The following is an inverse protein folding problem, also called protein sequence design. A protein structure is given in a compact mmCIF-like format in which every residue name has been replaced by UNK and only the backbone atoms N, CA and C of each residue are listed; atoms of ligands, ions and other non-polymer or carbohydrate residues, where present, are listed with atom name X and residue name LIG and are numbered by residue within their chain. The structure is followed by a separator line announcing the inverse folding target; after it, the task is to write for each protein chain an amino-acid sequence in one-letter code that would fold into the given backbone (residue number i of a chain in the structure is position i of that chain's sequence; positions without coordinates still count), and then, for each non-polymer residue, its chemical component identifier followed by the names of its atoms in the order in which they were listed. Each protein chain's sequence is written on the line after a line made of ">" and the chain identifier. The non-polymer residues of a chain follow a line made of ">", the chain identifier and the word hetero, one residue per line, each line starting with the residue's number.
data_IF_337799859432
#
_entry.id   IF_337799859432
#
_cell.length_a   1.000
_cell.length_b   1.000
_cell.length_c   1.000
_cell.angle_alpha   90.00
_cell.angle_beta   90.00
_cell.angle_gamma   90.00
#
_symmetry.space_group_name_H-M   'P 1'
#
loop_
_entity.id
_entity.type
_entity.pdbx_description
1 polymer ?
#
# COMPACT_ATOMS: atom_id res chain seq x y z
N UNK A 1 3.34 61.41 7.93
CA UNK A 1 4.00 61.90 8.96
C UNK A 1 3.36 61.36 10.28
N UNK A 2 4.18 60.13 10.44
CA UNK A 2 3.83 59.85 12.08
C UNK A 2 5.03 59.39 12.54
N UNK A 3 6.11 59.62 13.24
CA UNK A 3 7.28 58.81 13.34
C UNK A 3 7.53 58.12 14.66
N UNK A 4 7.74 57.17 15.32
CA UNK A 4 7.91 56.36 15.96
C UNK A 4 9.23 55.36 15.96
N UNK A 5 10.29 55.51 16.45
CA UNK A 5 11.61 55.39 16.86
C UNK A 5 11.81 53.73 17.79
N UNK A 6 12.75 52.96 17.00
CA UNK A 6 13.14 51.96 18.08
C UNK A 6 14.01 51.67 19.23
N UNK A 7 13.59 51.17 20.19
CA UNK A 7 14.73 50.53 21.12
C UNK A 7 14.83 48.68 21.62
N UNK A 8 15.35 48.19 22.45
CA UNK A 8 16.76 47.88 21.43
C UNK A 8 17.14 45.81 22.06
N UNK A 9 17.62 45.22 21.29
CA UNK A 9 17.78 44.00 21.89
C UNK A 9 19.11 42.85 21.27
N UNK A 10 19.78 43.06 19.86
CA UNK A 10 19.80 42.38 19.27
C UNK A 10 21.15 42.13 19.01
N UNK A 11 22.18 41.30 20.11
CA UNK A 11 23.57 40.98 19.97
C UNK A 11 23.62 40.20 18.63
N UNK A 12 24.97 40.53 17.71
CA UNK A 12 25.29 39.43 16.86
C UNK A 12 26.32 38.28 16.83
N UNK A 13 25.54 37.38 16.65
CA UNK A 13 26.16 36.14 16.12
C UNK A 13 27.24 35.76 15.35
N UNK A 14 28.39 35.91 15.28
CA UNK A 14 29.61 35.77 14.64
C UNK A 14 29.51 34.41 13.87
N UNK A 15 30.02 34.41 12.15
CA UNK A 15 30.08 32.80 11.80
C UNK A 15 31.91 33.17 11.88
N UNK A 16 32.02 32.02 13.03
CA UNK A 16 33.61 31.41 13.28
C UNK A 16 33.72 30.18 11.91
N UNK A 17 34.42 30.40 10.92
CA UNK A 17 35.22 29.85 10.28
C UNK A 17 35.77 28.17 10.54
N UNK A 18 35.57 27.00 10.53
CA UNK A 18 35.92 26.18 10.87
C UNK A 18 36.28 24.81 9.61
N UNK A 19 37.38 25.34 9.49
CA UNK A 19 38.49 23.96 8.62
C UNK A 19 37.53 22.57 8.47
N UNK A 20 38.16 22.12 7.08
CA UNK A 20 38.35 20.78 6.80
C UNK A 20 38.50 19.70 7.31
N UNK A 21 37.63 18.54 7.34
CA UNK A 21 38.85 17.01 7.46
C UNK A 21 39.11 16.69 6.29
N UNK A 22 39.88 15.71 5.87
CA UNK A 22 40.83 15.59 4.97
C UNK A 22 40.11 14.40 4.16
N UNK A 23 40.36 14.69 2.52
CA UNK A 23 39.94 13.48 1.77
C UNK A 23 40.70 11.97 2.12
N UNK A 24 39.75 11.06 2.43
CA UNK A 24 40.13 9.82 2.52
C UNK A 24 40.39 9.04 0.77
N UNK A 25 41.94 8.83 0.58
CA UNK A 25 42.15 8.42 -0.95
C UNK A 25 41.55 6.93 -0.73
N UNK A 26 40.30 5.73 -1.57
CA UNK A 26 40.73 4.43 -1.83
C UNK A 26 41.89 4.24 -2.55
N UNK A 27 42.53 3.23 -2.70
CA UNK A 27 43.01 2.46 -3.25
C UNK A 27 42.88 1.01 -3.51
N UNK A 28 42.66 0.33 -4.57
CA UNK A 28 42.76 -1.29 -4.76
C UNK A 28 43.68 -1.76 -4.41
N UNK A 29 43.90 -3.04 -3.00
CA UNK A 29 45.07 -3.56 -3.35
C UNK A 29 44.21 -4.84 -3.70
N UNK A 30 45.32 -5.87 -3.95
CA UNK A 30 45.07 -7.69 -4.94
C UNK A 30 44.66 -8.53 -3.53
N UNK A 31 44.48 -9.61 -4.62
CA UNK A 31 44.53 -10.95 -4.13
C UNK A 31 45.14 -11.56 -3.36
N UNK A 32 45.37 -12.41 -2.10
CA UNK A 32 46.48 -12.72 -1.39
C UNK A 32 45.56 -14.32 -1.59
N UNK A 33 46.45 -15.38 -1.51
CA UNK A 33 46.70 -16.98 -1.52
C UNK A 33 46.03 -17.62 -0.57
N UNK A 34 45.38 -18.97 -0.78
CA UNK A 34 45.14 -19.98 0.35
C UNK A 34 46.05 -21.01 0.57
N UNK A 35 46.82 -20.72 2.08
CA UNK A 35 47.86 -21.66 2.53
C UNK A 35 47.43 -22.92 3.80
N UNK A 36 46.64 -23.78 3.52
CA UNK A 36 46.72 -25.44 4.46
C UNK A 36 47.24 -25.09 6.22
N UNK A 37 46.31 -25.80 6.82
CA UNK A 37 46.74 -26.30 8.18
C UNK A 37 47.43 -27.44 8.09
N UNK A 38 48.16 -27.43 9.10
CA UNK A 38 47.66 -28.94 10.08
C UNK A 38 47.31 -29.45 11.55
N UNK A 39 47.01 -30.79 11.79
CA UNK A 39 46.25 -31.09 12.75
C UNK A 39 46.81 -31.33 14.13
N UNK A 40 45.83 -31.06 15.38
CA UNK A 40 46.04 -31.77 16.33
C UNK A 40 44.56 -33.18 16.50
N UNK A 41 45.05 -33.61 17.73
CA UNK A 41 44.11 -35.32 17.48
C UNK A 41 43.59 -35.61 18.91
N UNK A 42 42.06 -36.09 18.54
CA UNK A 42 41.54 -36.84 19.64
C UNK A 42 41.64 -36.86 21.06
N UNK A 43 40.26 -37.08 21.46
CA UNK A 43 39.21 -37.53 22.58
C UNK A 43 37.87 -38.00 22.28
N UNK A 44 37.66 -39.00 23.09
CA UNK A 44 36.62 -39.87 22.97
C UNK A 44 35.56 -40.07 24.21
N UNK A 45 34.09 -40.60 23.96
CA UNK A 45 33.08 -39.67 23.25
C UNK A 45 32.85 -38.53 23.96
N UNK A 46 31.27 -38.82 24.13
CA UNK A 46 29.74 -39.44 23.81
C UNK A 46 29.13 -38.17 23.88
N UNK A 47 27.71 -38.14 23.33
CA UNK A 47 26.89 -38.81 22.55
C UNK A 47 25.40 -39.28 22.64
N UNK A 48 25.30 -37.51 21.42
CA UNK A 48 23.54 -37.38 20.83
C UNK A 48 24.35 -36.29 19.80
N UNK A 49 22.94 -36.82 18.76
CA UNK A 49 23.06 -36.16 17.54
C UNK A 49 22.95 -34.51 17.37
N UNK A 50 23.76 -33.62 17.14
CA UNK A 50 23.73 -32.24 16.38
C UNK A 50 24.26 -32.38 15.27
N UNK A 51 23.28 -31.41 14.64
CA UNK A 51 23.99 -31.19 13.08
C UNK A 51 23.23 -29.83 12.62
N UNK A 52 23.12 -29.04 13.62
CA UNK A 52 23.32 -27.04 13.08
C UNK A 52 24.58 -26.94 12.88
N UNK A 53 25.22 -26.93 11.43
CA UNK A 53 26.09 -26.25 10.98
C UNK A 53 26.26 -26.26 9.50
N UNK A 54 25.59 -25.39 8.47
CA UNK A 54 25.37 -25.41 7.60
C UNK A 54 25.76 -23.83 6.67
N UNK A 55 26.57 -22.92 7.50
CA UNK A 55 26.35 -21.31 7.18
C UNK A 55 27.52 -20.78 6.44
N UNK A 56 27.91 -21.34 5.35
CA UNK A 56 28.93 -21.12 4.42
C UNK A 56 28.78 -21.38 3.16
N UNK A 57 27.59 -21.68 2.53
CA UNK A 57 27.25 -22.33 0.97
C UNK A 57 26.07 -21.87 0.06
N UNK A 58 25.57 -19.96 0.27
CA UNK A 58 24.82 -19.71 0.05
C UNK A 58 24.85 -17.97 -0.82
N UNK A 59 25.42 -18.49 -1.70
CA UNK A 59 25.81 -17.19 -2.44
C UNK A 59 24.95 -17.26 -4.10
N UNK A 60 25.80 -18.77 -4.80
CA UNK A 60 25.81 -19.42 -5.78
C UNK A 60 24.04 -20.21 -6.04
N UNK A 61 23.58 -20.69 -5.04
CA UNK A 61 22.22 -20.82 -4.64
C UNK A 61 20.64 -19.84 -4.73
N UNK A 62 21.35 -18.62 -4.26
CA UNK A 62 20.19 -17.38 -4.79
C UNK A 62 20.21 -17.35 -5.88
N UNK A 63 21.23 -17.13 -6.97
CA UNK A 63 21.43 -17.11 -8.42
C UNK A 63 20.22 -17.51 -8.88
N UNK A 64 20.64 -19.45 -8.68
CA UNK A 64 19.98 -20.92 -9.49
C UNK A 64 17.87 -20.88 -9.43
N UNK A 65 18.06 -19.80 -7.65
CA UNK A 65 16.62 -20.09 -7.23
C UNK A 65 15.78 -18.39 -7.54
N UNK A 66 16.48 -17.56 -8.14
CA UNK A 66 15.96 -16.42 -8.82
C UNK A 66 16.00 -16.83 -10.08
N UNK A 67 16.70 -17.16 -10.94
CA UNK A 67 16.46 -17.75 -12.34
C UNK A 67 15.49 -18.88 -12.85
N UNK A 68 15.17 -20.04 -11.65
CA UNK A 68 13.83 -20.52 -11.31
C UNK A 68 12.66 -20.15 -10.89
N UNK A 69 12.44 -19.08 -10.47
CA UNK A 69 11.14 -18.35 -10.23
C UNK A 69 11.10 -17.58 -10.79
N UNK A 70 11.93 -17.00 -12.19
CA UNK A 70 11.64 -16.09 -13.17
C UNK A 70 11.34 -17.15 -14.48
N UNK A 71 11.56 -18.81 -14.07
CA UNK A 71 11.36 -19.45 -14.94
C UNK A 71 9.74 -20.41 -14.96
N UNK A 72 8.91 -20.40 -13.86
CA UNK A 72 7.72 -20.68 -13.68
C UNK A 72 6.90 -20.01 -14.09
N UNK A 73 5.88 -20.42 -15.10
CA UNK A 73 4.60 -19.88 -15.77
C UNK A 73 3.71 -19.72 -14.36
N UNK A 74 2.90 -18.42 -14.28
CA UNK A 74 1.91 -18.38 -13.69
C UNK A 74 0.80 -19.21 -14.13
N UNK A 75 0.17 -20.53 -13.66
CA UNK A 75 -1.39 -20.74 -14.21
C UNK A 75 -2.41 -19.36 -15.00
N UNK A 76 -2.00 -19.70 -16.01
CA UNK A 76 -2.89 -18.49 -17.17
C UNK A 76 -4.44 -18.69 -16.90
N UNK A 77 -4.60 -17.55 -16.48
CA UNK A 77 -5.86 -17.21 -16.13
C UNK A 77 -6.50 -17.33 -18.00
N UNK A 78 -7.65 -17.62 -18.99
CA UNK A 78 -7.94 -17.57 -19.76
C UNK A 78 -7.76 -16.20 -20.17
N UNK A 79 -7.18 -15.76 -21.07
CA UNK A 79 -7.21 -14.71 -22.02
C UNK A 79 -8.17 -14.13 -22.95
N UNK A 80 -9.19 -12.95 -22.94
CA UNK A 80 -10.32 -12.75 -23.82
C UNK A 80 -10.85 -11.57 -23.64
N UNK A 81 -12.02 -11.54 -24.35
CA UNK A 81 -12.91 -10.47 -24.09
C UNK A 81 -14.50 -10.79 -23.70
N UNK A 82 -14.28 -10.99 -22.32
CA UNK A 82 -15.09 -11.53 -21.07
C UNK A 82 -16.49 -11.11 -21.08
N UNK A 83 -16.64 -9.51 -21.66
CA UNK A 83 -17.39 -8.55 -21.59
C UNK A 83 -17.18 -7.64 -20.49
N UNK A 84 -17.94 -6.50 -20.38
CA UNK A 84 -17.93 -5.61 -19.09
C UNK A 84 -18.25 -6.41 -18.22
N UNK A 85 -17.98 -6.04 -16.45
CA UNK A 85 -18.57 -5.85 -15.56
C UNK A 85 -20.02 -5.02 -15.31
N UNK A 86 -21.29 -5.98 -14.53
CA UNK A 86 -22.62 -5.54 -14.22
C UNK A 86 -22.35 -3.91 -14.41
N UNK A 87 -23.05 -3.18 -15.21
CA UNK A 87 -23.08 -1.79 -15.22
C UNK A 87 -21.91 -0.55 -15.22
N UNK A 88 -20.74 -1.56 -15.39
CA UNK A 88 -19.83 -0.71 -15.63
C UNK A 88 -19.09 -0.56 -17.03
N UNK A 89 -18.04 0.59 -16.78
CA UNK A 89 -17.50 0.77 -18.23
C UNK A 89 -16.45 -0.36 -18.25
N UNK A 90 -15.79 -1.33 -17.10
CA UNK A 90 -14.55 -2.11 -17.00
C UNK A 90 -15.13 -3.22 -17.51
N UNK A 91 -13.70 -3.72 -18.53
CA UNK A 91 -14.68 -4.87 -19.58
C UNK A 91 -13.20 -6.02 -18.93
N UNK A 92 -13.74 -7.18 -18.76
CA UNK A 92 -13.08 -8.21 -17.78
C UNK A 92 -11.90 -8.83 -19.22
N UNK A 93 -10.63 -8.57 -19.12
CA UNK A 93 -9.61 -9.50 -19.57
C UNK A 93 -8.98 -10.66 -19.91
N UNK A 94 -9.33 -11.10 -18.41
CA UNK A 94 -8.60 -12.30 -18.30
C UNK A 94 -9.50 -13.33 -17.47
N UNK A 95 -9.80 -14.62 -17.49
CA UNK A 95 -10.67 -15.11 -16.14
C UNK A 95 -9.61 -16.17 -15.12
N UNK A 96 -9.71 -15.96 -14.12
CA UNK A 96 -9.03 -17.02 -13.15
C UNK A 96 -10.07 -18.43 -12.24
N UNK A 97 -9.96 -19.37 -12.98
CA UNK A 97 -10.51 -20.75 -11.93
C UNK A 97 -10.03 -20.69 -11.01
N UNK A 98 -10.66 -19.91 -9.72
CA UNK A 98 -9.89 -20.11 -8.36
C UNK A 98 -10.22 -20.86 -7.69
N UNK A 99 -11.23 -22.07 -8.05
CA UNK A 99 -12.21 -23.04 -7.11
C UNK A 99 -11.71 -23.94 -7.62
N UNK A 100 -11.77 -24.33 -8.87
CA UNK A 100 -11.45 -25.69 -9.75
C UNK A 100 -10.59 -25.96 -10.31
N UNK A 101 -10.44 -27.12 -10.94
CA UNK A 101 -8.97 -27.02 -11.77
C UNK A 101 -7.73 -27.39 -11.59
N UNK A 102 -7.69 -26.51 -10.35
CA UNK A 102 -5.85 -26.17 -9.88
C UNK A 102 -5.74 -26.96 -8.49
N UNK A 103 -4.09 -27.17 -8.38
CA UNK A 103 -3.90 -27.71 -6.74
C UNK A 103 -4.24 -26.23 -5.56
N UNK A 104 -4.97 -26.84 -4.09
CA UNK A 104 -4.81 -25.64 -3.41
C UNK A 104 -3.79 -26.39 -2.37
N UNK A 105 -3.20 -24.67 -2.13
CA UNK A 105 -1.99 -24.93 -1.48
C UNK A 105 -2.90 -24.96 0.13
N UNK A 106 -1.81 -25.54 1.28
CA UNK A 106 -2.58 -25.45 2.97
C UNK A 106 -2.42 -23.83 3.35
N UNK A 107 -2.22 -22.60 2.83
CA UNK A 107 -2.93 -21.88 3.44
C UNK A 107 -4.72 -21.23 2.39
N UNK A 108 -4.32 -21.56 1.36
CA UNK A 108 -5.71 -21.18 0.42
C UNK A 108 -6.64 -22.58 1.12
N UNK A 109 -6.43 -23.53 1.58
CA UNK A 109 -7.25 -24.29 2.79
C UNK A 109 -7.38 -23.50 3.65
N UNK A 110 -6.22 -22.99 4.62
CA UNK A 110 -6.90 -22.30 6.14
C UNK A 110 -7.24 -21.03 5.63
N UNK A 111 -7.22 -20.35 4.77
CA UNK A 111 -7.96 -19.33 4.28
C UNK A 111 -9.38 -19.53 3.88
N UNK A 112 -9.93 -19.62 3.38
CA UNK A 112 -11.00 -20.58 3.23
C UNK A 112 -12.05 -21.29 4.24
N UNK A 113 -11.10 -22.18 4.85
CA UNK A 113 -11.83 -22.38 6.14
C UNK A 113 -12.37 -21.73 7.05
N UNK A 114 -11.04 -20.52 7.41
CA UNK A 114 -11.29 -19.66 8.71
C UNK A 114 -12.83 -18.79 7.55
N UNK A 115 -12.46 -18.13 6.81
CA UNK A 115 -13.74 -17.11 5.68
C UNK A 115 -15.22 -17.90 5.87
N UNK A 116 -14.96 -18.95 5.32
CA UNK A 116 -16.34 -19.82 5.41
C UNK A 116 -16.97 -19.66 6.85
N UNK A 117 -15.71 -20.60 7.68
CA UNK A 117 -16.49 -20.52 9.54
C UNK A 117 -16.78 -19.32 9.85
N UNK A 118 -16.66 -18.04 9.66
CA UNK A 118 -16.99 -16.74 9.76
C UNK A 118 -18.33 -16.48 9.58
N UNK A 119 -18.27 -16.84 7.74
CA UNK A 119 -19.68 -17.19 7.35
C UNK A 119 -20.80 -17.70 7.66
N UNK A 120 -20.56 -19.01 8.16
CA UNK A 120 -21.36 -20.29 8.93
C UNK A 120 -21.49 -19.68 10.14
N UNK A 121 -20.92 -19.12 10.84
CA UNK A 121 -20.98 -18.56 12.19
C UNK A 121 -21.91 -17.22 12.14
N UNK A 122 -21.90 -16.72 11.34
CA UNK A 122 -23.26 -15.40 11.00
C UNK A 122 -24.23 -15.68 10.58
N UNK A 123 -24.60 -17.02 10.06
CA UNK A 123 -25.91 -17.57 10.12
C UNK A 123 -26.82 -17.67 11.38
N UNK A 124 -26.09 -17.78 12.22
CA UNK A 124 -26.94 -18.01 13.55
C UNK A 124 -26.89 -16.52 13.82
N UNK A 125 -26.55 -15.76 13.58
CA UNK A 125 -27.14 -14.41 14.48
C UNK A 125 -28.29 -13.83 14.31
N UNK A 126 -29.79 -14.28 13.63
CA UNK A 126 -31.00 -13.95 13.83
C UNK A 126 -31.28 -15.18 14.81
N UNK A 127 -31.00 -16.26 15.82
CA UNK A 127 -31.11 -17.00 16.81
C UNK A 127 -30.73 -16.52 18.25
N UNK A 128 -30.08 -15.90 17.81
CA UNK A 128 -28.73 -15.59 19.04
C UNK A 128 -28.91 -13.53 19.53
N UNK A 129 -29.89 -13.09 18.95
CA UNK A 129 -29.54 -11.48 18.79
C UNK A 129 -29.57 -10.93 19.95
N UNK A 130 -28.79 -10.37 20.80
CA UNK A 130 -29.52 -9.20 21.63
C UNK A 130 -28.47 -7.81 21.67
N UNK A 131 -29.11 -7.02 22.27
CA UNK A 131 -28.29 -5.53 22.52
C UNK A 131 -27.14 -5.80 22.84
N UNK A 132 -26.79 -6.46 23.66
CA UNK A 132 -25.08 -6.37 24.17
C UNK A 132 -24.10 -6.96 23.55
N UNK A 133 -24.45 -8.25 22.58
CA UNK A 133 -23.59 -9.08 21.53
C UNK A 133 -23.93 -7.56 20.38
N UNK A 134 -24.85 -7.30 20.22
CA UNK A 134 -24.75 -6.47 18.91
C UNK A 134 -23.67 -4.93 19.07
N UNK A 135 -23.89 -4.71 20.45
CA UNK A 135 -22.75 -3.65 21.01
C UNK A 135 -21.47 -3.95 20.95
N UNK A 136 -21.46 -4.99 21.44
CA UNK A 136 -19.83 -5.77 21.07
C UNK A 136 -19.37 -5.73 19.43
N UNK A 137 -20.47 -6.15 18.68
CA UNK A 137 -19.91 -6.24 17.32
C UNK A 137 -19.81 -5.06 17.19
N UNK A 138 -20.30 -4.06 17.31
CA UNK A 138 -20.53 -2.58 16.86
C UNK A 138 -19.08 -2.15 17.35
N UNK A 139 -18.95 -2.49 18.50
CA UNK A 139 -17.01 -1.91 19.09
C UNK A 139 -16.08 -2.74 18.62
N UNK A 140 -16.36 -3.45 18.10
CA UNK A 140 -15.16 -4.12 17.78
C UNK A 140 -15.31 -3.76 16.17
N UNK A 141 -16.20 -4.02 15.53
CA UNK A 141 -16.45 -2.97 13.96
C UNK A 141 -15.44 -1.31 13.90
N UNK A 142 -15.84 -1.01 14.92
CA UNK A 142 -15.05 0.79 15.15
C UNK A 142 -13.41 0.16 15.45
N UNK A 143 -13.15 -0.65 16.38
CA UNK A 143 -11.58 -1.11 16.74
C UNK A 143 -11.10 -1.70 16.12
N UNK A 144 -11.50 -3.13 15.21
CA UNK A 144 -11.07 -3.48 14.03
C UNK A 144 -10.69 -2.78 12.39
N UNK A 145 -12.18 -1.96 12.58
CA UNK A 145 -12.32 -1.78 11.24
C UNK A 145 -11.19 -0.42 11.20
N UNK A 146 -12.00 0.67 11.74
CA UNK A 146 -11.93 2.06 11.86
C UNK A 146 -9.96 1.94 12.34
N UNK A 147 -10.20 1.51 13.48
CA UNK A 147 -8.60 1.98 14.26
C UNK A 147 -8.00 1.04 13.81
N UNK A 148 -7.92 -0.51 12.93
CA UNK A 148 -6.98 -1.48 12.52
C UNK A 148 -6.80 -1.39 11.52
N UNK A 149 -8.14 -1.81 10.48
CA UNK A 149 -7.24 -1.35 8.77
C UNK A 149 -7.29 -0.33 8.43
N UNK A 150 -8.24 0.77 8.51
CA UNK A 150 -8.23 2.14 8.15
C UNK A 150 -6.98 2.79 8.62
N UNK A 151 -7.13 3.33 9.61
CA UNK A 151 -6.19 4.12 10.31
C UNK A 151 -5.01 3.29 10.69
N UNK A 152 -4.65 2.06 10.59
CA UNK A 152 -3.43 1.80 11.07
C UNK A 152 -2.64 0.74 10.22
N UNK A 153 -3.22 -0.17 9.39
CA UNK A 153 -2.57 -1.18 8.67
C UNK A 153 -2.52 -0.41 7.27
N UNK A 154 -3.56 0.38 6.62
CA UNK A 154 -3.53 1.16 5.23
C UNK A 154 -2.95 2.59 5.04
N UNK A 155 -3.56 3.77 6.38
CA UNK A 155 -3.03 5.11 6.05
C UNK A 155 -1.44 5.41 6.84
N UNK A 156 -1.26 4.70 8.26
CA UNK A 156 -0.16 4.66 8.89
C UNK A 156 0.74 3.72 8.54
N UNK A 157 0.62 2.25 8.66
CA UNK A 157 1.55 1.67 8.19
C UNK A 157 1.80 1.37 6.57
N UNK A 158 1.01 1.55 5.54
CA UNK A 158 1.20 1.36 4.36
C UNK A 158 2.14 2.35 3.71
N UNK A 159 1.06 3.37 4.14
CA UNK A 159 1.31 4.38 3.24
C UNK A 159 2.23 5.60 3.85
N UNK A 160 2.52 5.82 5.44
CA UNK A 160 2.77 6.70 6.37
C UNK A 160 2.92 7.77 5.96
N UNK A 161 1.30 7.68 6.07
CA UNK A 161 0.82 9.32 6.25
C UNK A 161 0.96 9.94 7.20
N UNK A 162 1.11 9.45 8.17
CA UNK A 162 1.77 10.40 9.56
C UNK A 162 2.29 9.31 10.60
N UNK A 163 2.50 9.51 11.66
CA UNK A 163 4.08 9.11 12.37
C UNK A 163 2.66 9.10 14.20
N UNK A 164 3.15 8.27 14.24
CA UNK A 164 2.74 7.76 15.93
C UNK A 164 3.54 7.38 16.79
N UNK A 165 3.47 7.76 17.79
CA UNK A 165 4.57 6.96 19.16
C UNK A 165 4.50 5.54 18.92
N UNK A 166 5.41 4.61 19.90
CA UNK A 166 5.53 3.06 18.49
C UNK A 166 4.01 2.51 19.59
N UNK A 167 4.07 2.30 20.61
CA UNK A 167 2.97 2.22 21.73
C UNK A 167 2.19 2.12 20.79
N UNK A 168 1.42 3.42 20.55
CA UNK A 168 0.55 3.26 19.20
C UNK A 168 -0.07 3.15 18.59
N UNK A 169 0.99 3.03 17.38
CA UNK A 169 1.34 2.28 16.23
C UNK A 169 1.29 0.17 16.28
N UNK A 170 1.19 0.10 17.48
CA UNK A 170 1.45 -1.53 17.76
C UNK A 170 0.44 -1.67 18.29
N UNK A 171 -0.40 -0.52 19.28
CA UNK A 171 -1.87 -1.04 19.81
C UNK A 171 -2.68 -0.91 18.32
N UNK A 172 -3.14 -0.47 17.50
CA UNK A 172 -3.29 0.02 16.46
C UNK A 172 -3.18 -1.20 15.51
N UNK A 173 -1.87 -1.23 15.75
CA UNK A 173 -1.59 -2.86 14.38
C UNK A 173 -2.47 -3.77 14.89
N UNK A 174 -2.23 -3.94 16.62
CA UNK A 174 -2.82 -5.19 17.05
C UNK A 174 -4.55 -5.41 16.55
N UNK A 175 -5.20 -4.11 16.94
CA UNK A 175 -6.73 -4.06 16.72
C UNK A 175 -6.99 -4.38 15.04
N UNK A 176 -5.84 -4.27 14.24
CA UNK A 176 -5.99 -4.71 12.39
C UNK A 176 -5.52 -5.64 12.72
N UNK A 177 -4.93 -6.72 13.36
CA UNK A 177 -4.53 -8.11 12.99
C UNK A 177 -5.68 -9.01 13.50
N UNK A 178 -6.49 -8.18 14.85
CA UNK A 178 -7.84 -8.85 15.44
C UNK A 178 -9.47 -8.58 14.12
N UNK A 179 -8.98 -7.91 13.29
CA UNK A 179 -9.74 -8.04 11.75
C UNK A 179 -10.03 -9.29 11.31
N UNK A 180 -8.90 -10.27 11.23
CA UNK A 180 -8.18 -11.46 10.45
C UNK A 180 -8.46 -11.47 8.89
N UNK A 181 -8.23 -10.39 8.63
CA UNK A 181 -7.68 -10.11 6.85
C UNK A 181 -6.16 -10.33 6.90
N UNK A 182 -5.55 -10.90 7.78
CA UNK A 182 -3.94 -11.26 7.91
C UNK A 182 -2.84 -10.43 8.64
N UNK A 183 -1.94 -10.79 8.85
CA UNK A 183 -0.98 -9.93 10.11
C UNK A 183 -0.34 -9.04 9.09
N UNK A 184 0.12 -7.96 10.01
CA UNK A 184 0.42 -6.69 9.63
C UNK A 184 1.52 -6.74 8.18
N UNK A 185 2.47 -7.49 8.53
CA UNK A 185 3.48 -7.85 7.14
C UNK A 185 3.25 -7.98 6.10
N UNK A 186 1.93 -8.64 6.07
CA UNK A 186 1.36 -9.50 4.91
C UNK A 186 0.06 -8.97 4.07
N UNK A 187 -0.51 -8.32 4.61
CA UNK A 187 -1.38 -6.82 4.40
C UNK A 187 -0.76 -5.98 3.71
N UNK A 188 0.44 -5.55 4.52
CA UNK A 188 0.81 -4.34 4.03
C UNK A 188 1.65 -4.30 3.06
N UNK A 189 2.37 -5.61 3.15
CA UNK A 189 2.92 -5.76 1.26
C UNK A 189 1.96 -6.10 0.06
N UNK A 190 1.17 -6.67 0.34
CA UNK A 190 -0.31 -6.82 -0.27
C UNK A 190 -0.41 -5.31 -1.25
N UNK A 191 -1.12 -4.45 -0.01
CA UNK A 191 -1.60 -3.27 -0.25
C UNK A 191 -0.44 -2.54 -0.89
N UNK A 192 0.72 -2.37 -0.78
CA UNK A 192 1.82 -1.54 -1.41
C UNK A 192 2.15 -2.36 -2.89
N UNK A 193 1.76 -3.38 -2.96
CA UNK A 193 1.87 -4.09 -4.50
C UNK A 193 1.10 -4.03 -4.99
N UNK A 194 -0.17 -3.54 -4.56
CA UNK A 194 -1.72 -2.97 -5.42
C UNK A 194 -1.19 -1.98 -6.16
N UNK A 195 -0.70 -0.82 -5.42
CA UNK A 195 -0.62 0.42 -5.28
C UNK A 195 0.38 0.64 -6.17
N UNK A 196 1.54 -0.53 -6.00
CA UNK A 196 3.13 -0.38 -7.16
C UNK A 196 2.32 -0.77 -8.40
N UNK A 197 1.33 -1.64 -8.62
CA UNK A 197 0.96 -2.55 -9.91
C UNK A 197 -0.67 -2.59 -10.02
N UNK A 198 -1.21 -1.45 -9.55
CA UNK A 198 -2.64 -1.11 -9.94
C UNK A 198 -3.22 -1.50 -11.25
N UNK A 199 -4.40 -2.29 -11.21
CA UNK A 199 -5.17 -2.59 -12.13
C UNK A 199 -4.31 -3.25 -13.58
N UNK A 200 -2.96 -4.21 -13.21
CA UNK A 200 -2.44 -4.42 -14.03
C UNK A 200 -2.51 -6.37 -13.39
N UNK A 201 -1.71 -7.21 -14.02
CA UNK A 201 -1.55 -8.14 -13.80
C UNK A 201 -0.47 -8.49 -12.57
N UNK A 202 0.36 -7.89 -12.14
CA UNK A 202 0.75 -7.89 -10.78
C UNK A 202 -0.03 -7.35 -9.39
N UNK A 203 -1.34 -7.02 -10.14
CA UNK A 203 -2.04 -7.06 -8.76
C UNK A 203 -2.60 -8.12 -8.03
N UNK A 204 -2.44 -7.84 -7.19
CA UNK A 204 -3.33 -9.14 -6.44
C UNK A 204 -4.31 -9.17 -6.45
N UNK A 205 -5.67 -8.44 -6.70
CA UNK A 205 -7.02 -8.26 -6.82
C UNK A 205 -7.65 -7.45 -7.92
N UNK A 206 -6.82 -7.24 -9.14
CA UNK A 206 -7.15 -6.09 -10.09
C UNK A 206 -8.95 -6.69 -10.84
N UNK A 207 -9.79 -6.19 -10.75
CA UNK A 207 -10.84 -5.97 -11.34
C UNK A 207 -10.89 -6.56 -13.06
N UNK A 208 -9.94 -6.19 -13.90
CA UNK A 208 -9.58 -6.64 -15.20
C UNK A 208 -9.31 -8.35 -15.18
N UNK A 209 -10.03 -9.22 -13.92
CA UNK A 209 -9.80 -10.97 -13.87
C UNK A 209 -11.38 -11.21 -13.14
N UNK A 210 -12.27 -10.06 -12.74
CA UNK A 210 -13.39 -10.12 -12.81
C UNK A 210 -14.11 -9.57 -11.21
N UNK A 211 -15.04 -9.02 -11.24
CA UNK A 211 -15.52 -8.47 -9.87
C UNK A 211 -15.35 -8.99 -8.54
N UNK A 212 -15.97 -10.44 -8.94
CA UNK A 212 -15.60 -11.46 -7.88
C UNK A 212 -14.41 -11.98 -7.55
N UNK A 213 -13.52 -11.74 -8.61
CA UNK A 213 -11.90 -12.00 -8.58
C UNK A 213 -11.55 -11.18 -7.23
N UNK A 214 -11.31 -9.11 -8.07
CA UNK A 214 -11.20 -8.37 -7.06
C UNK A 214 -11.86 -8.56 -5.12
N UNK A 215 -13.36 -8.75 -5.52
CA UNK A 215 -13.60 -9.09 -4.21
C UNK A 215 -13.32 -9.72 -3.51
N UNK A 216 -13.94 -10.98 -3.64
CA UNK A 216 -13.10 -12.21 -2.61
C UNK A 216 -12.70 -13.18 -3.21
N UNK A 217 -12.51 -13.77 -4.33
CA UNK A 217 -11.88 -14.94 -4.84
C UNK A 217 -10.26 -14.82 -5.05
N UNK A 218 -9.58 -13.80 -5.08
CA UNK A 218 -8.35 -13.54 -5.38
C UNK A 218 -7.52 -13.79 -3.44
N UNK A 219 -8.35 -13.90 -2.49
CA UNK A 219 -7.87 -14.09 -1.47
C UNK A 219 -7.95 -15.90 -0.74
N UNK A 220 -8.16 -16.38 -1.81
CA UNK A 220 -8.15 -18.01 -1.93
C UNK A 220 -7.26 -18.42 -2.96
N UNK A 221 -6.13 -17.41 -3.59
CA UNK A 221 -5.66 -17.73 -5.01
C UNK A 221 -3.83 -17.62 -4.14
N UNK A 222 -3.65 -17.77 -3.13
CA UNK A 222 -2.56 -17.48 -2.73
C UNK A 222 -1.04 -17.98 -3.15
N UNK A 223 -0.63 -19.09 -3.82
CA UNK A 223 0.02 -19.55 -4.64
C UNK A 223 0.52 -18.33 -5.91
N UNK A 224 -0.50 -18.10 -6.38
CA UNK A 224 -0.54 -16.97 -7.34
C UNK A 224 -0.49 -15.38 -7.48
N UNK A 225 -1.04 -15.08 -5.93
CA UNK A 225 -0.52 -13.79 -5.14
C UNK A 225 0.87 -13.50 -4.94
N UNK A 226 1.65 -14.67 -4.15
CA UNK A 226 2.98 -14.73 -4.11
C UNK A 226 3.77 -14.81 -5.69
N UNK A 227 3.55 -15.51 -6.57
CA UNK A 227 4.34 -15.32 -7.55
C UNK A 227 4.18 -14.25 -7.97
N UNK A 228 2.96 -13.19 -8.11
CA UNK A 228 2.80 -12.06 -8.77
C UNK A 228 3.61 -10.98 -7.74
N UNK A 229 3.27 -11.15 -6.57
CA UNK A 229 4.30 -10.09 -5.67
C UNK A 229 5.47 -10.48 -5.79
N UNK A 230 6.14 -11.36 -5.48
CA UNK A 230 7.64 -11.81 -4.79
C UNK A 230 7.31 -11.96 -3.54
N UNK A 231 6.48 -12.11 -2.77
CA UNK A 231 6.48 -12.31 -1.18
C UNK A 231 6.82 -10.97 -0.50
N UNK A 232 7.12 -10.45 0.82
CA UNK A 232 6.77 -9.15 1.68
C UNK A 232 7.96 -8.37 1.38
N UNK A 233 8.59 -8.23 0.34
CA UNK A 233 10.33 -7.40 0.09
C UNK A 233 9.78 -5.94 0.29
N UNK A 234 8.81 -5.46 -0.14
CA UNK A 234 8.55 -4.06 -0.05
C UNK A 234 8.06 -3.96 1.28
N UNK A 235 7.79 -4.47 2.42
CA UNK A 235 7.31 -4.74 3.36
C UNK A 235 8.60 -4.81 5.08
N UNK A 236 9.98 -4.97 4.49
CA UNK A 236 10.91 -5.05 5.02
C UNK A 236 11.42 -3.72 6.02
N UNK A 237 10.73 -2.81 6.46
CA UNK A 237 10.20 -1.57 7.33
C UNK A 237 9.11 -2.21 8.62
N UNK A 238 8.51 -3.39 8.70
CA UNK A 238 7.64 -3.71 9.21
C UNK A 238 8.56 -5.19 10.11
N UNK A 239 9.04 -6.20 8.55
CA UNK A 239 10.00 -7.16 9.00
C UNK A 239 11.35 -6.95 9.85
N UNK A 240 11.61 -5.53 10.15
CA UNK A 240 12.69 -5.04 10.64
C UNK A 240 12.30 -5.03 12.67
N UNK A 241 11.31 -5.08 12.59
CA UNK A 241 10.54 -4.44 13.91
C UNK A 241 10.30 -6.25 15.01
N UNK A 242 10.66 -6.39 16.29
CA UNK A 242 10.31 -7.33 16.78
C UNK A 242 9.05 -7.88 16.77
N UNK A 243 7.90 -6.39 16.93
CA UNK A 243 6.68 -6.80 17.07
C UNK A 243 6.21 -7.36 15.92
N UNK A 244 6.08 -6.98 15.27
CA UNK A 244 5.81 -7.30 13.55
C UNK A 244 6.05 -8.76 13.15
N UNK A 245 7.43 -8.99 13.42
CA UNK A 245 7.16 -10.61 13.33
C UNK A 245 7.08 -11.63 14.77
N UNK A 246 6.30 -11.21 15.72
CA UNK A 246 5.79 -11.13 17.13
C UNK A 246 4.21 -11.57 16.49
N UNK A 247 4.02 -10.79 16.22
CA UNK A 247 2.25 -10.78 15.84
C UNK A 247 1.92 -11.84 14.44
N UNK A 248 2.84 -11.85 13.66
CA UNK A 248 3.03 -12.84 12.07
C UNK A 248 3.22 -13.92 12.74
N UNK A 249 3.97 -14.82 13.46
CA UNK A 249 4.58 -15.91 14.13
C UNK A 249 3.08 -16.15 15.04
N UNK A 250 2.55 -15.08 15.76
CA UNK A 250 1.50 -15.82 16.61
C UNK A 250 -0.03 -15.56 16.45
N UNK A 251 -0.22 -14.66 15.08
CA UNK A 251 -1.25 -15.07 14.19
C UNK A 251 -2.31 -15.64 14.71
N UNK A 252 -2.37 -16.68 14.13
CA UNK A 252 -3.59 -17.62 14.57
C UNK A 252 -4.24 -17.57 16.26
N UNK A 253 -3.23 -17.21 17.03
CA UNK A 253 -3.39 -17.28 18.52
C UNK A 253 -4.64 -16.21 18.83
N UNK A 254 -3.90 -14.91 18.46
CA UNK A 254 -4.96 -13.60 19.12
C UNK A 254 -6.34 -13.95 18.35
N UNK A 255 -6.86 -13.62 17.32
CA UNK A 255 -8.22 -14.06 16.94
C UNK A 255 -9.11 -15.55 17.97
N UNK A 256 -8.28 -16.69 18.07
CA UNK A 256 -8.52 -17.43 18.99
C UNK A 256 -9.33 -16.67 20.31
N UNK A 257 -7.47 -16.46 20.71
CA UNK A 257 -8.41 -15.64 22.39
C UNK A 257 -9.25 -14.92 22.26
N UNK A 258 -9.46 -13.98 21.46
CA UNK A 258 -10.78 -12.93 21.11
C UNK A 258 -11.81 -13.77 21.73
N UNK A 259 -11.70 -14.66 20.39
CA UNK A 259 -13.25 -15.58 20.46
C UNK A 259 -13.20 -16.79 21.82
N UNK A 260 -12.61 -16.71 22.36
CA UNK A 260 -12.78 -17.53 23.57
C UNK A 260 -12.65 -16.77 24.84
N UNK A 261 -12.47 -15.32 25.06
CA UNK A 261 -12.94 -14.18 25.51
C UNK A 261 -14.02 -13.91 25.43
N UNK A 262 -14.81 -13.54 23.81
CA UNK A 262 -15.99 -13.38 23.73
C UNK A 262 -17.19 -14.46 24.03
N UNK A 263 -16.65 -15.76 24.42
CA UNK A 263 -17.59 -16.56 24.90
C UNK A 263 -17.64 -17.18 25.70
N UNK A 264 -16.76 -16.48 26.44
CA UNK A 264 -16.54 -16.69 28.30
C UNK A 264 -16.85 -15.30 28.62
N UNK A 265 -17.13 -13.82 28.43
CA UNK A 265 -17.65 -13.40 28.73
C UNK A 265 -19.87 -12.86 28.43
N UNK A 266 -19.90 -13.80 26.98
CA UNK A 266 -21.33 -13.44 26.58
C UNK A 266 -21.97 -14.90 26.30
N UNK A 267 -21.29 -15.88 26.06
CA UNK A 267 -21.22 -17.15 25.52
C UNK A 267 -21.47 -17.27 23.71
N UNK A 268 -22.23 -17.95 23.44
CA UNK A 268 -22.46 -18.11 21.95
C UNK A 268 -22.80 -16.84 21.43
N UNK A 269 -23.70 -16.09 21.80
CA UNK A 269 -24.49 -14.62 21.07
C UNK A 269 -22.85 -13.92 20.74
N UNK A 270 -21.91 -13.98 22.00
CA UNK A 270 -21.10 -12.56 21.56
C UNK A 270 -20.13 -13.15 20.84
N UNK A 271 -20.22 -14.95 20.73
CA UNK A 271 -19.48 -15.26 19.91
C UNK A 271 -19.42 -14.91 18.17
N UNK A 272 -20.71 -15.43 18.25
CA UNK A 272 -21.68 -15.20 16.97
C UNK A 272 -21.77 -13.87 16.41
N UNK A 273 -21.98 -12.96 17.13
CA UNK A 273 -21.77 -11.58 16.95
C UNK A 273 -20.43 -10.42 16.78
N UNK A 274 -19.80 -10.53 17.77
CA UNK A 274 -18.32 -10.54 17.85
C UNK A 274 -17.52 -10.99 17.10
N UNK A 275 -17.17 -12.15 16.53
CA UNK A 275 -16.54 -12.85 15.71
C UNK A 275 -17.07 -13.29 14.28
N UNK A 276 -18.39 -13.42 14.00
CA UNK A 276 -18.95 -13.94 13.29
C UNK A 276 -19.70 -12.80 12.33
N UNK A 277 -20.60 -12.41 12.28
CA UNK A 277 -21.42 -10.95 12.21
C UNK A 277 -20.24 -10.00 11.43
N UNK A 278 -19.60 -9.38 12.40
CA UNK A 278 -18.39 -8.41 12.63
C UNK A 278 -17.58 -8.38 11.97
N UNK A 279 -17.14 -9.97 11.86
CA UNK A 279 -15.80 -9.93 10.63
C UNK A 279 -16.34 -10.45 9.26
N UNK A 280 -16.83 -10.83 9.70
CA UNK A 280 -17.95 -10.69 7.88
C UNK A 280 -18.16 -9.60 7.10
N UNK A 281 -18.65 -8.44 7.88
CA UNK A 281 -19.26 -6.88 7.60
C UNK A 281 -17.99 -6.45 7.52
N UNK A 282 -16.78 -6.66 8.44
CA UNK A 282 -15.45 -5.88 8.24
C UNK A 282 -15.01 -6.62 6.82
N UNK A 283 -15.13 -8.06 6.56
CA UNK A 283 -14.19 -8.60 5.16
C UNK A 283 -15.01 -7.53 4.27
N UNK A 284 -16.78 -7.93 4.44
CA UNK A 284 -17.45 -7.19 2.66
C UNK A 284 -16.84 -5.55 2.74
N UNK A 285 -16.76 -4.99 3.53
CA UNK A 285 -16.69 -3.46 3.33
C UNK A 285 -15.07 -2.85 3.01
N UNK A 286 -14.23 -3.87 3.30
CA UNK A 286 -12.97 -3.31 2.88
C UNK A 286 -12.66 -4.19 1.48
N UNK A 287 -12.94 -5.50 1.48
CA UNK A 287 -13.40 -6.27 -0.24
C UNK A 287 -14.06 -5.30 -1.22
N UNK A 288 -15.10 -4.37 -0.70
CA UNK A 288 -15.90 -3.37 -1.51
C UNK A 288 -14.78 -2.00 -1.80
N UNK A 289 -13.75 -2.17 -1.26
CA UNK A 289 -12.64 -0.96 -1.40
C UNK A 289 -11.97 -1.41 -2.82
N UNK A 290 -11.38 -2.49 -2.78
CA UNK A 290 -10.55 -3.56 -4.03
C UNK A 290 -11.57 -3.60 -5.18
N UNK A 291 -12.87 -3.39 -5.22
CA UNK A 291 -14.20 -4.17 -6.37
C UNK A 291 -15.08 -3.23 -6.48
N UNK A 292 -15.68 -2.94 -6.11
CA UNK A 292 -16.97 -1.93 -5.57
C UNK A 292 -16.26 -0.43 -6.05
N UNK A 293 -15.03 -0.16 -5.76
CA UNK A 293 -14.27 1.13 -5.79
C UNK A 293 -13.70 1.40 -6.95
N UNK A 294 -13.59 0.20 -7.80
CA UNK A 294 -12.60 0.13 -8.72
C UNK A 294 -13.56 -0.29 -10.09
N UNK A 295 -14.82 -0.24 -9.34
CA UNK A 295 -15.80 -0.95 -10.62
C UNK A 295 -16.38 0.54 -11.05
N UNK A 296 -17.64 0.97 -9.73
CA UNK A 296 -18.58 2.10 -10.12
C UNK A 296 -18.28 3.38 -8.66
N UNK A 297 -18.56 4.28 -9.47
CA UNK A 297 -18.44 5.49 -8.69
C UNK A 297 -17.36 6.52 -9.78
N UNK A 298 -17.31 7.87 -9.32
CA UNK A 298 -16.96 9.29 -9.75
C UNK A 298 -15.51 8.99 -10.03
N UNK A 299 -14.67 9.09 -11.27
CA UNK A 299 -13.00 9.41 -11.30
C UNK A 299 -12.59 10.91 -11.69
N UNK A 300 -12.37 11.60 -10.78
CA UNK A 300 -12.03 12.89 -10.55
C UNK A 300 -10.54 13.53 -10.88
N UNK A 301 -10.39 12.40 -10.67
CA UNK A 301 -8.63 12.88 -10.92
C UNK A 301 -8.21 11.40 -11.94
N UNK A 302 -7.22 11.79 -12.90
CA UNK A 302 -6.84 11.12 -14.15
C UNK A 302 -5.15 10.40 -13.31
N UNK A 303 -5.50 9.23 -12.71
CA UNK A 303 -4.70 8.71 -11.93
C UNK A 303 -4.01 7.32 -13.04
N UNK A 304 -4.81 7.33 -14.15
CA UNK A 304 -4.12 6.43 -14.64
C UNK A 304 -4.71 4.91 -14.67
N UNK A 305 -5.48 4.71 -13.84
CA UNK A 305 -6.02 3.35 -13.10
C UNK A 305 -7.29 3.76 -13.24
N UNK A 306 -8.14 2.40 -12.61
CA UNK A 306 -9.94 2.21 -12.25
C UNK A 306 -10.45 2.74 -11.25
N UNK A 307 -9.66 3.62 -10.24
CA UNK A 307 -9.96 3.80 -8.89
C UNK A 307 -11.47 5.01 -9.28
N UNK A 308 -11.95 4.76 -8.69
CA UNK A 308 -13.37 5.42 -8.51
C UNK A 308 -13.92 5.99 -6.87
N UNK A 309 -14.38 7.31 -6.90
CA UNK A 309 -14.70 7.76 -5.50
C UNK A 309 -16.16 7.19 -5.60
N UNK A 310 -16.68 6.46 -4.33
CA UNK A 310 -17.64 6.01 -4.05
C UNK A 310 -18.15 5.90 -2.85
N UNK A 311 -18.88 7.10 -2.40
CA UNK A 311 -19.76 7.50 -1.39
C UNK A 311 -20.25 6.92 -0.19
N UNK A 312 -20.85 5.66 -0.96
CA UNK A 312 -21.74 4.80 0.40
C UNK A 312 -20.62 3.71 1.02
N UNK A 313 -19.79 3.32 -0.56
CA UNK A 313 -18.67 2.59 0.67
C UNK A 313 -17.59 3.81 1.58
N UNK A 314 -17.97 4.97 1.23
CA UNK A 314 -16.84 5.73 2.06
C UNK A 314 -17.68 5.74 3.08
N UNK A 315 -19.04 6.24 3.66
CA UNK A 315 -19.43 5.69 4.72
C UNK A 315 -19.26 4.57 5.62
N UNK A 316 -19.35 3.04 4.64
CA UNK A 316 -19.46 2.13 5.61
C UNK A 316 -18.15 1.72 5.63
N UNK A 317 -16.92 2.12 5.32
CA UNK A 317 -15.50 1.86 5.14
C UNK A 317 -14.51 3.32 5.86
N UNK A 318 -15.04 4.21 6.72
CA UNK A 318 -14.52 5.34 7.51
C UNK A 318 -14.06 6.29 6.17
N UNK A 319 -14.47 6.30 5.22
CA UNK A 319 -13.66 7.19 4.53
C UNK A 319 -12.99 6.29 3.04
N UNK A 320 -12.62 5.21 3.42
CA UNK A 320 -11.74 4.06 2.40
C UNK A 320 -12.30 4.54 0.73
N UNK A 321 -14.30 4.52 0.79
CA UNK A 321 -15.10 4.41 -0.30
C UNK A 321 -14.26 5.80 -1.52
N UNK A 322 -13.59 6.69 -0.96
CA UNK A 322 -12.84 7.69 -1.44
C UNK A 322 -11.39 7.32 -2.41
N UNK A 323 -11.64 6.35 -3.17
CA UNK A 323 -10.40 5.58 -3.16
C UNK A 323 -10.07 6.29 -4.66
N UNK A 324 -10.19 7.20 -5.70
CA UNK A 324 -9.69 7.90 -6.35
C UNK A 324 -8.90 8.89 -5.81
N UNK A 325 -9.40 9.71 -5.19
CA UNK A 325 -8.77 10.80 -4.01
C UNK A 325 -7.91 10.15 -3.27
N UNK A 326 -7.74 8.72 -2.97
CA UNK A 326 -6.57 8.08 -2.21
C UNK A 326 -5.34 7.69 -3.71
N UNK A 327 -5.88 6.96 -4.67
CA UNK A 327 -4.80 6.30 -5.46
C UNK A 327 -3.89 8.21 -5.65
N UNK A 328 -4.68 8.92 -6.26
CA UNK A 328 -4.17 10.19 -6.81
C UNK A 328 -3.12 10.95 -5.83
N UNK A 329 -3.47 10.42 -4.23
CA UNK A 329 -2.30 11.21 -3.59
C UNK A 329 -2.46 9.79 -2.49
N UNK A 330 -1.75 8.70 -2.82
CA UNK A 330 -1.33 7.89 -1.87
C UNK A 330 -0.97 8.36 -0.36
N UNK A 331 -0.10 8.83 -0.42
CA UNK A 331 0.91 9.62 1.20
C UNK A 331 -0.12 10.27 1.86
N UNK A 332 -1.53 10.73 1.43
CA UNK A 332 -2.11 11.73 2.38
C UNK A 332 -2.80 11.19 3.43
N UNK A 333 -3.12 11.53 4.59
CA UNK A 333 -3.85 11.49 5.92
C UNK A 333 -5.44 11.16 5.33
N UNK A 334 -5.91 11.84 4.68
CA UNK A 334 -7.15 12.30 4.25
C UNK A 334 -7.40 11.85 3.05
N UNK A 335 -8.36 10.96 2.45
CA UNK A 335 -9.11 10.88 1.27
C UNK A 335 -10.09 11.94 0.98
N UNK A 336 -11.34 11.53 1.97
CA UNK A 336 -12.29 12.88 1.74
C UNK A 336 -11.87 14.07 1.05
N UNK A 337 -11.24 14.92 0.21
CA UNK A 337 -10.97 15.98 0.29
C UNK A 337 -11.47 16.91 0.12
N UNK A 338 -13.06 16.95 -0.34
CA UNK A 338 -13.70 17.92 -0.55
C UNK A 338 -14.21 18.18 0.80
N UNK A 339 -15.34 19.57 1.22
CA UNK A 339 -15.90 19.45 2.94
C UNK A 339 -17.02 18.51 2.69
N UNK A 340 -17.51 18.07 1.96
CA UNK A 340 -18.42 17.01 1.95
C UNK A 340 -18.49 15.60 1.90
N UNK A 341 -16.89 15.17 1.74
CA UNK A 341 -16.72 14.29 1.62
C UNK A 341 -16.37 13.70 3.18
N UNK A 342 -17.25 12.89 3.60
CA UNK A 342 -17.33 12.02 4.74
C UNK A 342 -16.38 11.41 4.99
N UNK A 343 -14.90 11.30 6.04
CA UNK A 343 -13.89 11.02 6.31
C UNK A 343 -13.59 10.51 7.61
N UNK A 344 -14.44 9.86 8.64
CA UNK A 344 -13.94 9.07 9.84
C UNK A 344 -12.51 9.07 10.14
N UNK A 345 -11.66 8.30 9.41
CA UNK A 345 -10.55 8.08 9.97
C UNK A 345 -9.63 9.19 10.03
N UNK A 346 -10.06 10.15 8.76
CA UNK A 346 -9.66 11.30 9.02
C UNK A 346 -9.50 12.18 10.22
N UNK A 347 -10.87 12.04 10.43
CA UNK A 347 -11.45 12.97 11.84
C UNK A 347 -10.48 12.04 13.20
N UNK A 348 -10.40 11.26 13.11
CA UNK A 348 -9.58 10.76 13.96
C UNK A 348 -8.01 10.90 14.47
N UNK A 349 -7.61 10.73 13.07
CA UNK A 349 -5.47 11.48 12.56
C UNK A 349 -5.95 12.73 13.24
N UNK A 350 -7.16 13.64 12.51
CA UNK A 350 -7.33 15.23 13.77
C UNK A 350 -7.22 14.91 14.61
N UNK A 351 -8.10 14.45 15.72
CA UNK A 351 -7.77 13.98 16.93
C UNK A 351 -6.56 14.14 17.51
N UNK A 352 -6.15 12.73 17.22
CA UNK A 352 -4.54 12.63 17.26
C UNK A 352 -3.36 13.19 17.10
N UNK A 353 -3.90 14.28 16.06
CA UNK A 353 -2.65 15.13 16.01
C UNK A 353 -3.15 16.52 16.52
N UNK A 354 -4.17 16.80 17.23
CA UNK A 354 -4.34 17.79 17.96
C UNK A 354 -4.20 17.68 19.44
N UNK A 355 -3.87 16.46 19.94
CA UNK A 355 -3.48 15.97 21.36
C UNK A 355 -2.16 15.73 21.44
N UNK A 356 -1.66 15.74 19.67
CA UNK A 356 0.20 15.59 19.62
C UNK A 356 0.18 14.60 19.73
N UNK A 357 -0.24 13.20 19.72
CA UNK A 357 -0.10 11.83 19.03
C UNK A 357 -0.11 11.34 17.42
N UNK A 358 -0.43 12.15 16.68
CA UNK A 358 0.55 12.12 15.68
C UNK A 358 0.83 13.20 15.18
N UNK A 359 2.40 12.87 14.16
CA UNK A 359 2.82 14.06 14.03
C UNK A 359 3.30 13.51 12.29
N UNK A 360 4.03 14.66 11.56
CA UNK A 360 4.43 14.32 10.39
C UNK A 360 2.70 14.00 9.32
N UNK A 361 1.79 14.51 9.78
CA UNK A 361 0.38 14.53 8.78
C UNK A 361 0.57 15.26 7.67
N UNK A 362 0.59 14.06 6.58
CA UNK A 362 0.83 14.95 5.52
C UNK A 362 -0.75 15.16 4.87
N UNK A 363 -0.80 15.87 3.48
CA UNK A 363 -1.59 16.30 2.76
C UNK A 363 -1.45 16.93 1.48
N UNK A 364 -2.12 17.09 0.26
CA UNK A 364 -1.98 17.13 -0.46
C UNK A 364 -1.87 18.48 -1.05
N UNK A 365 -1.23 19.57 -1.74
CA UNK A 365 -0.64 20.94 -1.34
C UNK A 365 -1.93 21.03 -2.81
N UNK A 366 -2.08 22.21 -2.64
CA UNK A 366 -3.12 22.77 -4.27
C UNK A 366 -2.37 22.83 -5.90
N UNK A 367 -0.94 23.03 -5.13
CA UNK A 367 -0.08 22.64 -6.32
C UNK A 367 0.11 21.25 -6.99
N UNK A 368 0.01 20.19 -6.01
CA UNK A 368 0.64 19.06 -6.80
C UNK A 368 -0.89 18.39 -6.97
N UNK A 369 -2.36 18.95 -6.25
CA UNK A 369 -4.05 18.78 -6.84
C UNK A 369 -4.15 19.45 -8.44
N UNK A 370 -3.45 20.89 -8.91
CA UNK A 370 -3.37 21.12 -10.05
C UNK A 370 -2.51 20.35 -11.10
N UNK A 371 -1.41 19.53 -10.54
CA UNK A 371 -0.82 18.63 -11.95
C UNK A 371 -1.34 17.51 -11.94
N UNK A 372 -1.99 17.25 -11.32
CA UNK A 372 -3.01 15.52 -11.16
C UNK A 372 -4.44 15.91 -12.14
N UNK A 373 -4.43 17.66 -12.20
CA UNK A 373 -5.81 18.05 -13.25
C UNK A 373 -5.25 18.27 -14.51
N UNK A 374 -4.03 19.05 -14.42
CA UNK A 374 -3.35 19.21 -15.90
C UNK A 374 -3.06 18.41 -16.64
N UNK A 375 -2.45 16.76 -16.47
CA UNK A 375 -2.32 15.68 -16.99
C UNK A 375 -3.51 14.91 -17.68
N UNK A 376 -4.69 15.70 -17.62
CA UNK A 376 -6.22 15.14 -17.90
C UNK A 376 -6.21 15.83 -19.18
N UNK A 377 -5.25 16.84 -19.89
CA UNK A 377 -5.10 17.10 -21.80
C UNK A 377 -4.81 15.51 -22.20
N UNK A 378 -5.13 15.22 -23.53
CA UNK A 378 -4.03 14.38 -23.78
C UNK A 378 -2.56 15.39 -24.68
N UNK A 379 -3.00 16.34 -25.06
CA UNK A 379 -2.05 16.92 -25.71
C UNK A 379 -0.77 17.46 -23.99
N UNK A 380 -1.43 17.50 -22.77
CA UNK A 380 0.02 17.46 -22.29
C UNK A 380 0.03 16.07 -21.79
N UNK A 381 -0.34 14.95 -21.58
CA UNK A 381 0.28 13.81 -21.75
C UNK A 381 1.68 13.55 -22.32
N UNK A 382 1.30 13.52 -23.78
CA UNK A 382 2.15 13.49 -24.44
C UNK A 382 3.33 14.22 -24.71
N UNK A 383 2.89 15.74 -24.10
CA UNK A 383 4.27 16.72 -24.42
C UNK A 383 4.88 16.19 -23.05
N UNK A 384 4.44 15.90 -22.06
CA UNK A 384 5.38 15.27 -20.71
C UNK A 384 5.56 14.24 -20.90
N UNK A 385 5.40 13.57 -21.24
CA UNK A 385 5.64 11.72 -21.47
C UNK A 385 6.84 12.07 -22.81
N UNK A 386 7.05 12.91 -23.59
CA UNK A 386 8.16 13.07 -24.55
C UNK A 386 9.39 13.97 -23.94
N UNK A 387 8.91 15.07 -22.76
CA UNK A 387 9.87 16.01 -21.36
C UNK A 387 10.33 15.07 -21.21
N UNK A 388 9.56 13.80 -20.38
CA UNK A 388 10.27 13.38 -19.59
C UNK A 388 11.42 12.25 -19.88
N UNK A 389 11.27 11.29 -21.21
CA UNK A 389 12.03 10.59 -22.19
C UNK A 389 13.01 11.62 -23.02
N UNK A 390 13.28 12.56 -23.51
CA UNK A 390 14.62 13.20 -23.06
C UNK A 390 15.22 13.86 -21.97
N UNK A 391 14.69 13.92 -20.74
CA UNK A 391 15.18 14.62 -19.70
C UNK A 391 15.89 12.91 -19.46
N UNK A 392 15.70 11.86 -19.25
CA UNK A 392 16.40 10.95 -18.75
C UNK A 392 16.85 11.12 -20.11
N UNK A 393 17.16 10.69 -21.14
CA UNK A 393 18.65 10.84 -22.06
C UNK A 393 19.50 11.60 -21.78
N UNK A 394 18.71 13.21 -21.27
CA UNK A 394 20.08 13.88 -20.85
C UNK A 394 20.64 13.71 -19.05
N UNK A 395 19.95 12.95 -18.61
CA UNK A 395 20.26 12.45 -16.83
C UNK A 395 21.28 11.76 -16.94
N UNK A 396 21.70 11.00 -17.76
CA UNK A 396 22.79 10.25 -17.63
C UNK A 396 24.40 10.67 -17.47
N UNK A 397 24.38 12.13 -18.18
CA UNK A 397 25.69 12.36 -18.76
C UNK A 397 26.04 13.47 -17.04
N UNK A 398 27.12 13.21 -16.37
CA UNK A 398 27.21 13.35 -14.92
C UNK A 398 27.06 14.90 -14.31
N UNK A 399 27.46 16.03 -15.48
CA UNK A 399 27.52 17.15 -15.72
C UNK A 399 25.73 18.02 -15.73
N UNK A 400 25.40 17.04 -16.17
CA UNK A 400 23.51 17.96 -16.66
C UNK A 400 22.82 18.45 -15.51
N UNK A 401 22.85 17.10 -14.58
CA UNK A 401 21.86 17.26 -13.46
C UNK A 401 21.50 18.40 -12.57
N UNK A 402 22.06 19.46 -12.27
CA UNK A 402 21.23 20.69 -11.61
C UNK A 402 20.66 21.23 -12.55
N UNK A 403 21.68 22.05 -13.98
CA UNK A 403 20.71 22.83 -14.74
C UNK A 403 19.38 22.14 -15.42
N UNK A 404 19.69 20.26 -15.86
CA UNK A 404 18.52 20.04 -16.23
C UNK A 404 16.81 19.79 -14.90
N UNK A 405 17.29 20.12 -13.65
CA UNK A 405 16.12 19.53 -12.50
C UNK A 405 15.29 21.23 -12.58
N UNK A 406 16.25 22.55 -12.79
CA UNK A 406 15.41 23.97 -12.77
C UNK A 406 14.97 23.77 -14.21
N UNK A 407 15.19 23.39 -15.39
CA UNK A 407 15.25 23.90 -16.86
C UNK A 407 13.49 23.07 -17.26
N UNK A 408 13.58 21.41 -16.02
CA UNK A 408 12.18 20.74 -16.08
C UNK A 408 10.79 21.19 -15.63
N UNK A 409 11.37 21.87 -14.18
CA UNK A 409 10.05 22.79 -13.11
C UNK A 409 9.87 23.71 -14.59
N UNK A 410 10.73 24.57 -14.90
CA UNK A 410 10.19 25.50 -15.96
C UNK A 410 9.48 24.96 -17.20
N UNK A 411 9.87 24.26 -17.66
CA UNK A 411 9.18 23.26 -18.81
C UNK A 411 7.68 23.07 -18.23
N UNK A 412 7.67 22.46 -17.27
CA UNK A 412 6.08 21.79 -16.73
C UNK A 412 5.26 23.35 -16.35
N UNK A 413 5.65 24.62 -15.58
CA UNK A 413 5.63 25.54 -15.55
C UNK A 413 4.44 26.09 -16.53
N UNK A 414 5.46 26.20 -17.53
CA UNK A 414 5.07 26.42 -19.32
C UNK A 414 4.24 25.99 -19.96
N UNK A 415 4.40 25.03 -19.74
CA UNK A 415 2.96 23.51 -20.35
C UNK A 415 1.77 23.98 -19.22
N UNK A 416 1.87 24.24 -18.33
CA UNK A 416 0.60 24.40 -17.68
C UNK A 416 -0.15 25.34 -17.92
N UNK A 417 0.92 27.33 -18.47
CA UNK A 417 0.40 28.33 -18.76
C UNK A 417 0.19 27.73 -20.07
N UNK A 418 0.71 27.39 -20.97
CA UNK A 418 0.02 26.76 -22.64
C UNK A 418 -1.40 26.27 -22.42
N UNK A 419 -1.30 25.13 -22.03
CA UNK A 419 -2.75 24.44 -21.61
C UNK A 419 -3.75 25.23 -21.34
N UNK A 420 -4.04 26.20 -19.83
CA UNK A 420 -4.65 27.23 -19.74
C UNK A 420 -5.07 28.08 -20.60
N UNK A 421 -4.11 28.60 -22.01
CA UNK A 421 -4.73 29.62 -22.65
C UNK A 421 -5.60 28.55 -24.18
N UNK A 422 -4.65 27.67 -24.07
CA UNK A 422 -5.73 26.15 -24.90
C UNK A 422 -7.10 26.30 -24.46
N UNK A 423 -7.32 25.70 -23.29
CA UNK A 423 -9.00 26.12 -22.99
C UNK A 423 -9.91 26.96 -23.14
N UNK A 424 -8.99 28.07 -23.24
CA UNK A 424 -9.72 29.51 -23.90
C UNK A 424 -10.22 29.10 -25.12
N UNK A 425 -9.30 28.30 -26.19
CA UNK A 425 -9.52 28.63 -27.57
C UNK A 425 -9.96 27.09 -28.25
N UNK A 426 -11.10 26.78 -28.61
CA UNK A 426 -11.48 25.83 -29.31
C UNK A 426 -10.62 25.10 -30.21
N UNK A 427 -9.91 24.33 -29.97
CA UNK A 427 -8.58 24.38 -31.17
C UNK A 427 -8.96 22.56 -31.67
N UNK A 428 -8.42 22.76 -33.60
CA UNK A 428 -8.61 21.84 -33.97
C UNK A 428 -6.76 20.63 -34.30
N UNK A 429 -7.19 19.34 -35.17
CA UNK A 429 -5.54 19.16 -35.00
C UNK A 429 -4.70 19.61 -35.47
N UNK A 430 -4.37 20.77 -36.32
CA UNK A 430 -3.09 21.96 -36.94
C UNK A 430 -2.58 22.12 -36.17
N UNK A 431 -2.07 21.34 -34.73
CA UNK A 431 -0.82 22.35 -33.82
C UNK A 431 0.24 20.95 -33.17
N UNK A 432 0.14 19.72 -33.75
CA UNK A 432 1.32 19.18 -32.97
C UNK A 432 2.65 19.27 -34.00
N UNK A 433 2.86 19.73 -34.53
CA UNK A 433 4.07 20.12 -35.34
C UNK A 433 4.72 21.52 -34.93
N UNK A 434 4.08 22.59 -34.21
CA UNK A 434 4.43 23.47 -33.76
C UNK A 434 4.88 23.62 -32.22
N UNK A 435 3.95 22.20 -31.69
CA UNK A 435 4.46 21.85 -30.02
C UNK A 435 6.10 20.41 -30.41
N UNK A 436 6.11 19.81 -31.38
CA UNK A 436 7.24 19.26 -31.70
C UNK A 436 8.77 20.35 -31.85
N UNK A 437 8.43 21.72 -32.59
CA UNK A 437 9.54 22.21 -33.03
C UNK A 437 9.76 22.93 -31.55
N UNK A 438 8.53 23.81 -30.69
CA UNK A 438 8.82 24.12 -29.64
C UNK A 438 9.99 23.30 -28.15
N UNK A 439 9.52 22.08 -28.53
CA UNK A 439 9.93 21.00 -27.66
C UNK A 439 11.86 20.59 -27.84
N UNK A 440 12.06 21.36 -29.29
CA UNK A 440 13.15 21.14 -29.80
C UNK A 440 14.61 22.50 -29.36
N UNK A 441 14.13 23.59 -29.12
CA UNK A 441 14.64 24.59 -28.94
C UNK A 441 14.51 24.67 -27.05
#
# INVERSE_FOLDING_TARGET
>A
MVTVAPLPGTKPIQFSALRHPKLIKFVPSRNLEITKLPHFKNVKNVGFSDNWRSVVCCKKRVSSVVKAAASISVPEGEEGNFGKILLSDVEVKRRRNVYWGRQWSSMDVITITVVGSMHVLSLFAPFVFNWAAFGVAFGLYLVTGLLGITLSFHRNLSHRAFKLPKWLEYLFAYCGAQALQGHPIDWVSTHRYHHQFCDSERDPHSPYEGFWYSHISWFFDNKTIVQRCGGPTNASDLEKQPFYKFLEKTYAFHPVALGVLLYALGGFPFLVWGMGVRTVWVYHITWLVNSACHVWGKQAWNTGDLSRNNWWVAVLAFGEGWHNNHHAFEYSARHGLEWWQLDVTWYVVRFLQAIGLATDVKLPSEAQKQRVVILKSPYTYEASRLCNRKYLEMSENRTSRISCGVNHIKIQQNLSSYSKTSEQRNAGPGRLDGLEQWVKG
#
